data_IF_645632756161
#
_entry.id   IF_645632756161
#
_cell.length_a   1.000
_cell.length_b   1.000
_cell.length_c   1.000
_cell.angle_alpha   90.00
_cell.angle_beta   90.00
_cell.angle_gamma   90.00
#
_symmetry.space_group_name_H-M   'P 1'
#
loop_
_entity.id
_entity.type
_entity.pdbx_description
1 polymer ?
#
# COMPACT_ATOMS: atom_id res chain seq x y z
N UNK A 1 9.65 13.27 6.19
CA UNK A 1 10.39 13.95 5.08
C UNK A 1 9.61 15.05 4.08
N UNK A 2 10.20 15.90 3.26
CA UNK A 2 9.50 17.17 2.59
C UNK A 2 8.97 16.21 1.61
N UNK A 3 7.96 16.37 0.81
CA UNK A 3 7.08 15.86 -0.36
C UNK A 3 7.74 16.51 -1.53
N UNK A 4 7.09 15.82 -2.70
CA UNK A 4 7.53 17.01 -3.74
C UNK A 4 6.50 18.12 -4.22
N UNK A 5 5.14 17.52 -3.61
CA UNK A 5 4.17 18.12 -3.59
C UNK A 5 4.74 19.78 -2.75
N UNK A 6 4.92 19.51 -1.43
CA UNK A 6 5.55 20.43 -0.64
C UNK A 6 6.14 21.36 -1.28
N UNK A 7 7.89 20.70 -2.02
CA UNK A 7 8.84 21.22 -2.33
C UNK A 7 8.30 22.15 -3.50
N UNK A 8 7.23 21.88 -4.08
CA UNK A 8 6.50 22.74 -5.35
C UNK A 8 5.77 23.63 -4.58
N UNK A 9 5.07 23.77 -3.60
CA UNK A 9 3.80 24.69 -3.03
C UNK A 9 5.22 25.87 -2.53
N UNK A 10 5.92 25.23 -2.02
CA UNK A 10 7.02 25.98 -1.05
C UNK A 10 8.03 26.81 -2.19
N UNK A 11 8.08 26.72 -3.34
CA UNK A 11 9.13 27.11 -3.95
C UNK A 11 10.37 26.49 -4.42
N UNK A 12 10.80 25.47 -3.52
CA UNK A 12 11.86 24.53 -3.38
C UNK A 12 11.92 24.13 -4.55
N UNK A 13 11.17 23.46 -5.39
CA UNK A 13 10.72 23.37 -6.81
C UNK A 13 10.63 23.95 -8.05
N UNK A 14 10.87 24.21 -8.82
CA UNK A 14 10.79 24.98 -10.39
C UNK A 14 9.40 24.43 -10.66
N UNK A 15 8.26 24.92 -10.50
CA UNK A 15 7.08 24.52 -10.95
C UNK A 15 6.27 25.31 -12.13
N UNK A 16 5.64 25.61 -13.24
CA UNK A 16 5.28 25.92 -14.00
C UNK A 16 4.44 26.82 -13.55
N UNK A 17 4.47 28.37 -13.32
CA UNK A 17 3.27 29.00 -12.90
C UNK A 17 2.22 29.74 -14.12
N UNK A 18 1.18 30.24 -13.80
CA UNK A 18 0.93 31.59 -14.73
C UNK A 18 1.02 32.82 -14.13
N UNK A 19 0.65 33.56 -15.19
CA UNK A 19 0.88 34.92 -14.95
C UNK A 19 0.33 35.56 -13.82
N UNK A 20 -0.83 34.81 -12.86
CA UNK A 20 -1.46 35.32 -11.56
C UNK A 20 -0.20 34.21 -10.56
N UNK A 21 0.76 33.93 -10.96
CA UNK A 21 1.71 32.99 -9.75
C UNK A 21 1.07 31.70 -9.32
N UNK A 22 -0.22 31.62 -9.94
CA UNK A 22 -0.85 29.65 -9.88
C UNK A 22 0.12 28.81 -10.48
N UNK A 23 0.32 27.44 -9.72
CA UNK A 23 0.97 26.03 -10.01
C UNK A 23 0.36 25.28 -10.95
N UNK A 24 0.79 25.24 -11.90
CA UNK A 24 0.55 24.44 -12.97
C UNK A 24 0.23 22.85 -12.71
N UNK A 25 -0.58 22.33 -12.05
CA UNK A 25 -0.51 20.48 -11.68
C UNK A 25 -1.58 19.77 -12.80
N UNK A 26 -0.10 18.75 -13.42
CA UNK A 26 -0.29 17.85 -14.29
C UNK A 26 -1.10 16.47 -14.28
N UNK A 27 -2.26 16.72 -13.16
CA UNK A 27 -2.90 15.52 -13.18
C UNK A 27 -4.17 16.17 -13.30
N UNK A 28 -5.40 15.14 -13.94
CA UNK A 28 -6.59 16.04 -14.08
C UNK A 28 -7.48 16.04 -12.65
N UNK A 29 -8.48 17.36 -13.02
CA UNK A 29 -9.08 17.28 -11.25
C UNK A 29 -9.82 15.96 -10.48
N UNK A 30 -10.16 15.71 -11.33
CA UNK A 30 -11.00 14.42 -10.91
C UNK A 30 -9.92 13.59 -9.93
N UNK A 31 -8.26 13.59 -10.07
CA UNK A 31 -7.97 12.84 -8.89
C UNK A 31 -7.19 13.78 -8.04
N UNK A 32 -6.90 15.31 -8.20
CA UNK A 32 -5.93 15.90 -7.33
C UNK A 32 -6.87 16.82 -6.28
N UNK A 33 -8.49 16.94 -6.88
CA UNK A 33 -9.60 17.91 -5.81
C UNK A 33 -9.21 16.61 -4.80
N UNK A 34 -9.44 15.17 -4.95
CA UNK A 34 -9.51 14.21 -3.95
C UNK A 34 -8.54 14.53 -2.70
N UNK A 35 -7.34 14.47 -3.46
CA UNK A 35 -5.94 14.96 -2.55
C UNK A 35 -5.86 16.26 -1.42
N UNK A 36 -6.56 17.21 -2.07
CA UNK A 36 -6.78 18.43 -1.49
C UNK A 36 -7.82 18.15 -0.61
N UNK A 37 -8.57 17.47 -0.65
CA UNK A 37 -10.16 17.78 0.62
C UNK A 37 -9.59 16.82 1.43
N UNK A 38 -9.02 15.62 1.12
CA UNK A 38 -8.34 14.67 2.03
C UNK A 38 -7.68 15.23 2.83
N UNK A 39 -6.25 16.13 2.49
CA UNK A 39 -5.51 17.11 3.45
C UNK A 39 -6.52 18.13 4.22
N UNK A 40 -7.30 18.47 3.72
CA UNK A 40 -7.58 19.12 4.41
C UNK A 40 -8.67 18.41 5.80
N UNK A 41 -9.21 17.14 5.45
CA UNK A 41 -9.88 16.47 6.58
C UNK A 41 -8.88 15.88 7.36
N UNK A 42 -7.56 15.66 6.96
CA UNK A 42 -6.19 15.51 7.64
C UNK A 42 -6.02 16.81 8.54
N UNK A 43 -5.99 17.66 8.40
CA UNK A 43 -5.93 18.63 9.10
C UNK A 43 -6.49 19.25 10.07
N UNK A 44 -7.47 18.43 10.27
CA UNK A 44 -8.77 18.61 11.55
C UNK A 44 -8.57 17.29 11.59
N UNK A 45 -8.70 15.97 11.66
CA UNK A 45 -8.86 14.71 12.23
C UNK A 45 -8.08 14.90 13.81
N UNK A 46 -8.92 13.79 13.84
CA UNK A 46 -9.13 13.22 15.28
C UNK A 46 -8.15 11.93 15.36
N UNK A 47 -7.06 11.83 16.65
CA UNK A 47 -5.95 10.78 16.36
C UNK A 47 -6.70 9.18 16.63
N UNK A 48 -7.66 9.41 17.47
CA UNK A 48 -8.27 7.98 16.91
C UNK A 48 -9.69 7.58 16.40
N UNK A 49 -9.95 8.61 15.39
CA UNK A 49 -10.19 8.52 13.89
C UNK A 49 -9.91 9.17 13.19
N UNK A 50 -8.59 8.58 12.52
CA UNK A 50 -8.08 8.65 11.29
C UNK A 50 -9.02 8.74 9.77
N UNK A 51 -8.91 9.82 9.28
CA UNK A 51 -9.35 10.07 8.32
C UNK A 51 -8.95 9.04 6.67
N UNK A 52 -9.91 8.76 6.37
CA UNK A 52 -10.26 7.85 5.90
C UNK A 52 -9.31 8.09 3.90
N UNK A 53 -8.42 7.08 3.86
CA UNK A 53 -8.08 7.93 2.04
C UNK A 53 -9.14 8.30 1.12
N UNK A 54 -8.96 8.91 0.08
CA UNK A 54 -10.27 9.18 -0.80
C UNK A 54 -10.84 7.29 -1.28
N UNK A 55 -12.11 7.56 -1.74
CA UNK A 55 -12.73 6.42 -2.69
C UNK A 55 -12.86 6.90 -3.72
N UNK A 56 -12.99 5.98 -4.76
CA UNK A 56 -13.06 5.82 -6.12
C UNK A 56 -14.21 4.89 -6.76
N UNK A 57 -15.10 5.29 -7.80
CA UNK A 57 -16.37 4.28 -7.83
C UNK A 57 -15.37 3.06 -9.45
N UNK A 58 -14.54 4.20 -9.18
CA UNK A 58 -13.63 3.00 -10.84
C UNK A 58 -12.20 2.48 -10.24
N UNK A 59 -11.77 1.23 -10.15
CA UNK A 59 -10.70 1.10 -9.67
C UNK A 59 -9.28 1.23 -11.08
N UNK A 60 -9.75 1.53 -12.28
CA UNK A 60 -8.51 2.28 -13.14
C UNK A 60 -8.33 3.98 -11.83
N UNK A 61 -9.40 4.56 -11.75
CA UNK A 61 -8.99 5.67 -11.43
C UNK A 61 -8.71 5.89 -9.69
N UNK A 62 -8.57 5.32 -9.07
CA UNK A 62 -8.18 4.52 -7.91
C UNK A 62 -6.92 4.16 -8.10
N UNK A 63 -6.10 3.26 -9.52
CA UNK A 63 -4.29 3.12 -9.72
C UNK A 63 -4.25 4.44 -10.43
N UNK A 64 -5.07 5.07 -10.54
CA UNK A 64 -4.48 6.50 -11.72
C UNK A 64 -4.19 7.73 -10.56
N UNK A 65 -5.18 7.35 -9.28
CA UNK A 65 -4.98 8.42 -7.90
C UNK A 65 -3.27 7.76 -6.89
N UNK A 66 -3.38 6.98 -6.84
CA UNK A 66 -2.14 5.82 -6.58
C UNK A 66 -1.08 6.25 -6.85
N UNK A 67 -0.61 6.34 -8.73
CA UNK A 67 0.51 6.51 -9.07
C UNK A 67 0.99 7.87 -8.93
N UNK A 68 -0.23 8.92 -8.96
CA UNK A 68 0.01 10.60 -8.52
C UNK A 68 0.29 10.46 -7.47
N UNK A 69 -0.08 10.36 -6.64
CA UNK A 69 0.57 10.26 -5.04
C UNK A 69 1.59 9.91 -4.79
N UNK A 70 2.55 8.70 -5.92
CA UNK A 70 4.04 8.21 -5.97
C UNK A 70 4.59 9.28 -6.56
N UNK A 71 4.18 9.67 -7.38
CA UNK A 71 4.76 11.11 -7.91
C UNK A 71 4.90 12.15 -7.29
N UNK A 72 3.81 12.43 -6.27
CA UNK A 72 4.39 13.62 -5.35
C UNK A 72 5.12 13.01 -3.92
N UNK A 73 5.01 11.80 -3.68
CA UNK A 73 5.67 10.99 -2.85
C UNK A 73 4.90 11.44 -1.67
N UNK A 74 3.52 10.97 -1.51
CA UNK A 74 2.14 11.12 -0.96
C UNK A 74 1.45 9.69 -0.44
N UNK A 75 2.03 8.64 -1.45
CA UNK A 75 1.56 6.88 -1.13
C UNK A 75 1.35 6.43 0.05
N UNK A 76 2.86 6.33 0.81
CA UNK A 76 2.79 6.00 1.99
C UNK A 76 2.08 7.14 3.07
N UNK A 77 2.00 8.21 3.23
CA UNK A 77 1.21 9.17 4.12
C UNK A 77 -0.22 8.87 3.95
N UNK A 78 -0.99 8.97 2.52
CA UNK A 78 -2.45 8.94 2.63
C UNK A 78 -2.61 7.73 2.70
N UNK A 79 -1.87 6.45 2.31
CA UNK A 79 -2.12 5.27 2.85
C UNK A 79 -1.23 4.35 3.21
N UNK A 80 -1.61 5.35 4.84
CA UNK A 80 -0.36 4.64 6.04
C UNK A 80 -0.83 2.83 5.54
N UNK A 81 0.33 1.93 5.59
CA UNK A 81 0.03 0.66 6.18
C UNK A 81 -0.54 0.51 7.55
N UNK A 82 -1.65 -0.49 7.53
CA UNK A 82 -1.99 -0.66 8.67
C UNK A 82 -1.16 -1.27 9.51
N UNK A 83 -0.58 -1.49 10.62
CA UNK A 83 0.37 -2.60 11.55
C UNK A 83 -0.35 -3.98 11.10
N UNK A 84 -0.43 -4.62 10.78
CA UNK A 84 -0.55 -5.61 10.77
C UNK A 84 0.62 -6.57 11.95
N UNK A 85 -0.47 -7.23 12.75
CA UNK A 85 0.52 -7.96 14.10
C UNK A 85 1.06 -8.97 13.05
N UNK A 86 2.36 -9.78 14.03
CA UNK A 86 2.92 -10.22 13.45
C UNK A 86 3.95 -10.46 12.36
N UNK A 87 4.88 -9.12 12.16
CA UNK A 87 5.53 -8.96 10.89
C UNK A 87 6.88 -9.59 11.08
N UNK A 88 7.27 -9.94 9.67
CA UNK A 88 8.43 -10.71 9.89
C UNK A 88 9.61 -9.18 8.83
N UNK A 89 10.75 -8.93 8.97
CA UNK A 89 11.42 -8.04 8.29
C UNK A 89 12.59 -8.98 7.02
N UNK A 90 12.63 -8.87 5.88
CA UNK A 90 13.07 -9.64 5.01
C UNK A 90 13.75 -8.51 4.03
N UNK A 91 14.95 -8.22 4.35
CA UNK A 91 16.15 -6.79 3.62
C UNK A 91 15.30 -5.73 3.92
N UNK A 92 14.89 -4.85 3.23
CA UNK A 92 14.18 -3.88 3.29
C UNK A 92 12.61 -3.75 3.36
N UNK A 93 12.28 -4.97 3.39
CA UNK A 93 10.77 -4.94 3.50
C UNK A 93 9.60 -5.54 4.54
N UNK A 94 9.07 -5.49 4.60
CA UNK A 94 7.84 -6.13 5.90
C UNK A 94 6.66 -6.95 5.09
N UNK A 95 6.91 -8.04 5.55
CA UNK A 95 6.10 -9.19 5.48
C UNK A 95 5.20 -9.57 6.50
N UNK A 96 3.89 -9.94 6.62
CA UNK A 96 3.06 -10.34 6.94
C UNK A 96 1.90 -11.59 6.39
N UNK A 97 1.17 -12.31 6.88
CA UNK A 97 0.30 -13.23 6.44
C UNK A 97 -1.18 -12.82 6.54
N UNK A 98 -1.99 -13.10 5.83
CA UNK A 98 -3.25 -12.89 6.46
C UNK A 98 -3.93 -14.22 6.30
N UNK A 99 -4.98 -14.45 7.63
CA UNK A 99 -5.40 -13.18 8.24
C UNK A 99 -4.19 -13.07 9.55
N UNK A 100 -4.04 -12.53 10.36
CA UNK A 100 -2.62 -11.73 11.11
C UNK A 100 -2.77 -13.17 11.78
N UNK A 101 -1.72 -13.82 11.45
CA UNK A 101 -0.84 -14.74 12.63
C UNK A 101 1.18 -15.04 12.70
N UNK A 102 0.92 -15.71 13.76
CA UNK A 102 2.35 -15.57 14.01
C UNK A 102 3.58 -16.50 13.06
N UNK A 103 4.55 -15.83 12.76
CA UNK A 103 5.45 -17.07 12.02
C UNK A 103 5.95 -17.87 12.97
N UNK A 104 5.84 -18.02 14.53
CA UNK A 104 5.86 -19.12 14.67
C UNK A 104 4.67 -20.27 15.58
N UNK A 105 3.69 -20.20 14.60
CA UNK A 105 2.48 -20.75 15.05
C UNK A 105 2.10 -22.15 14.12
N UNK A 106 2.79 -23.27 14.99
CA UNK A 106 2.89 -24.49 14.29
C UNK A 106 1.85 -25.44 14.20
N UNK A 107 0.52 -24.72 14.76
CA UNK A 107 -0.98 -25.47 15.03
C UNK A 107 -1.20 -24.90 13.39
N UNK A 108 -1.33 -25.62 12.23
CA UNK A 108 -2.29 -24.98 10.54
C UNK A 108 -3.89 -25.24 11.07
N UNK A 109 -4.40 -24.16 10.79
CA UNK A 109 -5.95 -23.79 11.04
C UNK A 109 -6.42 -24.39 9.75
N UNK A 110 -7.71 -24.22 9.59
CA UNK A 110 -8.72 -24.61 8.13
C UNK A 110 -9.45 -23.62 8.26
N UNK A 111 -9.56 -22.59 9.45
CA UNK A 111 -10.33 -21.23 9.34
C UNK A 111 -10.01 -20.40 7.86
N UNK A 112 -9.42 -20.63 7.07
CA UNK A 112 -9.34 -19.45 5.55
C UNK A 112 -9.31 -20.90 4.72
N UNK A 113 -9.96 -22.32 4.38
CA UNK A 113 -10.86 -22.59 3.85
C UNK A 113 -11.96 -21.76 3.10
N UNK A 114 -12.17 -21.80 2.00
CA UNK A 114 -13.39 -20.99 1.32
C UNK A 114 -13.26 -19.23 1.69
N UNK A 115 -12.59 -18.82 2.31
CA UNK A 115 -12.91 -17.61 2.42
C UNK A 115 -12.24 -16.13 1.59
N UNK A 116 -13.00 -15.11 1.53
CA UNK A 116 -12.31 -14.18 1.18
C UNK A 116 -11.70 -13.11 1.94
N UNK A 117 -10.19 -13.11 1.36
CA UNK A 117 -9.50 -12.39 2.39
C UNK A 117 -9.66 -10.48 1.58
N UNK A 118 -9.81 -9.57 2.32
CA UNK A 118 -9.41 -7.89 1.74
C UNK A 118 -8.40 -7.49 2.08
N UNK A 119 -7.04 -7.17 0.98
CA UNK A 119 -5.76 -7.60 1.15
C UNK A 119 -5.74 -5.75 2.14
N UNK A 120 -5.68 -5.35 3.37
CA UNK A 120 -5.30 -4.09 4.05
C UNK A 120 -4.92 -2.95 3.27
N UNK A 121 -5.56 -1.79 3.24
CA UNK A 121 -4.95 -0.89 1.88
C UNK A 121 -3.42 -0.42 2.23
N UNK A 122 -2.56 -0.16 1.99
CA UNK A 122 -1.21 0.20 1.80
C UNK A 122 -0.46 -0.97 1.45
N UNK A 123 -1.11 -2.32 1.53
CA UNK A 123 -0.64 -3.60 1.53
C UNK A 123 -0.50 -3.90 0.03
N UNK A 124 0.46 -5.15 -0.19
CA UNK A 124 0.47 -5.49 -1.69
C UNK A 124 0.85 -7.04 -1.48
N UNK A 125 0.18 -7.68 -2.07
CA UNK A 125 0.08 -9.76 -2.25
C UNK A 125 1.41 -9.27 -2.49
N UNK A 126 2.81 -10.21 -2.14
CA UNK A 126 3.69 -10.63 -2.96
C UNK A 126 4.11 -11.32 -4.07
N UNK A 127 4.95 -10.58 -5.46
CA UNK A 127 4.17 -10.90 -6.35
C UNK A 127 5.54 -12.38 -6.60
N UNK A 128 5.07 -13.01 -8.14
CA UNK A 128 6.34 -13.68 -8.29
C UNK A 128 7.46 -12.89 -8.87
N UNK A 129 6.92 -11.73 -8.89
CA UNK A 129 7.79 -11.24 -10.16
C UNK A 129 8.61 -10.38 -9.27
N UNK A 130 8.47 -10.22 -8.00
CA UNK A 130 8.63 -9.04 -7.30
C UNK A 130 10.40 -9.09 -6.99
N UNK A 131 11.03 -7.65 -6.75
CA UNK A 131 12.78 -8.04 -6.90
C UNK A 131 12.99 -8.71 -5.35
N UNK A 132 13.86 -10.09 -5.51
CA UNK A 132 14.60 -10.37 -4.67
C UNK A 132 13.14 -11.95 -4.15
N UNK A 133 12.09 -11.82 -5.08
CA UNK A 133 11.11 -13.28 -4.42
C UNK A 133 12.05 -14.47 -4.07
N UNK A 134 12.83 -15.14 -5.12
CA UNK A 134 13.09 -16.18 -5.17
C UNK A 134 14.67 -16.75 -3.46
N UNK A 135 14.92 -15.45 -2.95
CA UNK A 135 15.32 -14.99 -1.82
C UNK A 135 14.52 -14.99 -0.62
N UNK A 136 13.22 -14.29 -0.77
CA UNK A 136 12.46 -13.51 0.12
C UNK A 136 11.53 -15.16 0.47
N UNK A 137 11.05 -15.48 -0.27
CA UNK A 137 9.81 -16.66 -0.54
C UNK A 137 10.68 -18.11 0.46
N UNK A 138 11.50 -19.07 -0.08
CA UNK A 138 12.36 -19.34 1.06
C UNK A 138 12.15 -19.16 2.38
N UNK A 139 12.69 -17.90 3.00
CA UNK A 139 12.93 -17.01 4.24
C UNK A 139 11.13 -17.34 4.62
N UNK A 140 10.44 -17.16 3.98
CA UNK A 140 8.96 -17.03 4.50
C UNK A 140 8.31 -18.66 4.73
N UNK A 141 8.72 -19.41 3.90
CA UNK A 141 8.41 -20.97 3.95
C UNK A 141 9.12 -21.28 4.88
N UNK A 142 9.88 -20.43 5.64
CA UNK A 142 10.82 -21.47 6.99
C UNK A 142 9.85 -21.19 7.73
N UNK A 143 8.88 -20.80 7.89
CA UNK A 143 8.14 -19.95 8.95
C UNK A 143 6.42 -21.12 9.19
N UNK A 144 5.91 -21.06 9.80
CA UNK A 144 5.00 -22.26 9.60
C UNK A 144 3.24 -21.22 9.50
N UNK A 145 3.56 -20.09 10.23
CA UNK A 145 2.10 -19.27 9.71
C UNK A 145 0.66 -19.85 10.40
N UNK A 146 0.99 -20.82 11.31
CA UNK A 146 -0.67 -21.89 11.21
C UNK A 146 -1.30 -22.07 9.72
N UNK A 147 -0.05 -21.95 9.24
CA UNK A 147 -0.91 -22.68 7.64
C UNK A 147 0.12 -24.03 7.14
N UNK A 148 -0.72 -24.59 5.71
CA UNK A 148 0.36 -25.53 5.65
C UNK A 148 0.66 -24.89 3.83
N UNK A 149 0.33 -23.49 3.54
CA UNK A 149 0.75 -23.01 2.36
C UNK A 149 0.26 -21.46 2.55
N UNK A 150 1.59 -21.25 1.67
CA UNK A 150 1.50 -19.61 1.34
C UNK A 150 1.02 -18.90 0.08
N UNK A 151 -0.26 -18.46 -0.43
CA UNK A 151 -0.34 -18.07 -1.60
C UNK A 151 0.42 -17.10 -1.54
N UNK A 152 0.84 -16.65 -3.07
CA UNK A 152 1.54 -15.30 -4.13
C UNK A 152 0.75 -14.74 -5.22
N UNK A 153 0.91 -13.78 -5.61
CA UNK A 153 0.28 -13.62 -6.78
C UNK A 153 1.02 -14.14 -8.26
N UNK A 154 0.64 -14.39 -8.88
CA UNK A 154 1.37 -15.36 -10.57
C UNK A 154 0.95 -14.32 -11.23
N UNK A 155 2.29 -14.53 -12.66
CA UNK A 155 2.11 -13.82 -13.30
C UNK A 155 1.02 -13.52 -14.65
N UNK A 156 0.13 -14.57 -14.25
CA UNK A 156 -1.02 -14.71 -14.96
C UNK A 156 -2.33 -13.57 -14.16
N UNK A 157 -2.44 -13.26 -13.24
CA UNK A 157 -3.39 -12.62 -12.57
C UNK A 157 -4.04 -13.23 -11.32
N UNK A 158 -3.56 -14.72 -11.23
CA UNK A 158 -4.09 -15.51 -10.35
C UNK A 158 -2.95 -15.68 -8.93
N UNK A 159 -3.18 -17.15 -8.71
CA UNK A 159 -2.35 -17.24 -7.14
C UNK A 159 -1.86 -18.84 -7.29
N UNK A 160 -0.27 -18.56 -7.27
CA UNK A 160 0.43 -19.92 -6.83
C UNK A 160 0.50 -19.91 -5.41
N UNK A 161 0.65 -21.06 -4.88
CA UNK A 161 1.06 -21.64 -3.54
C UNK A 161 2.40 -22.63 -2.94
N UNK A 162 2.78 -22.16 -1.80
CA UNK A 162 4.03 -22.74 -1.18
C UNK A 162 3.55 -23.29 0.08
N UNK A 163 4.34 -24.52 -0.14
CA UNK A 163 4.41 -24.89 1.17
C UNK A 163 5.24 -24.18 2.23
N UNK A 164 4.66 -24.49 3.70
CA UNK A 164 5.62 -24.06 5.05
C UNK A 164 6.24 -24.92 5.93
#
# INVERSE_FOLDING_TARGET
GSSMLAAVLSGRWSAQKDEDGRVFVDFPPRLFVPLVEYMQVRSIEDPDEPAPPPSFESSEDEGNFQRMLSYYGLLEWVYRPEPVDFSLAIGRHRYAVLPPCSPEEAVAGRDMQDQALLVPRGWEVLAEGAEGFEGVLPQLAAHCWGAHMLCVGNQRGGFDSYRT
#
